data_IF_642983480211
#
_entry.id   IF_642983480211
#
_cell.length_a   1.000
_cell.length_b   1.000
_cell.length_c   1.000
_cell.angle_alpha   90.00
_cell.angle_beta   90.00
_cell.angle_gamma   90.00
#
_symmetry.space_group_name_H-M   'P 1'
#
loop_
_entity.id
_entity.type
_entity.pdbx_description
1 polymer ?
#
# COMPACT_ATOMS: atom_id res chain seq x y z
N UNK A 1 18.21 23.78 -2.25
CA UNK A 1 17.34 23.57 -0.98
C UNK A 1 15.85 23.02 -1.35
N UNK A 2 15.37 23.49 -2.26
CA UNK A 2 13.83 23.38 -2.20
C UNK A 2 13.40 21.83 -3.07
N UNK A 3 14.65 21.02 -3.86
CA UNK A 3 14.39 19.46 -4.73
C UNK A 3 14.63 18.70 -3.04
N UNK A 4 15.74 18.92 -2.16
CA UNK A 4 15.72 18.12 -0.67
C UNK A 4 14.54 18.03 -0.25
N UNK A 5 13.95 19.50 0.30
CA UNK A 5 13.07 19.12 1.48
C UNK A 5 12.34 18.87 0.77
N UNK A 6 11.56 19.03 -0.67
CA UNK A 6 10.24 18.29 -1.51
C UNK A 6 10.16 17.08 -2.04
N UNK A 7 11.54 16.17 -2.33
CA UNK A 7 11.73 14.91 -3.14
C UNK A 7 12.35 13.45 -1.76
N UNK A 8 12.69 14.54 -0.83
CA UNK A 8 13.50 13.66 0.20
C UNK A 8 12.59 13.65 1.79
N UNK A 9 13.26 14.62 2.48
CA UNK A 9 12.94 15.46 3.56
C UNK A 9 10.99 15.10 3.87
N UNK A 10 10.11 16.46 3.42
CA UNK A 10 8.65 16.41 3.98
C UNK A 10 8.11 15.29 3.68
N UNK A 11 8.42 14.21 2.53
CA UNK A 11 7.51 13.11 2.95
C UNK A 11 7.94 11.72 2.89
N UNK A 12 9.46 11.96 3.18
CA UNK A 12 10.70 10.99 3.55
C UNK A 12 10.45 9.45 2.30
N UNK A 13 10.21 10.01 1.23
CA UNK A 13 9.93 8.98 0.48
C UNK A 13 11.11 8.09 0.14
N UNK A 14 10.67 6.56 0.14
CA UNK A 14 11.42 5.36 -0.35
C UNK A 14 12.01 6.02 -2.33
N UNK A 15 13.27 5.71 -2.64
CA UNK A 15 13.65 5.60 -3.88
C UNK A 15 14.10 4.65 -4.23
N UNK A 16 13.99 4.15 -5.68
CA UNK A 16 14.78 2.91 -5.84
C UNK A 16 15.81 3.25 -6.37
N UNK A 17 16.91 2.63 -6.55
CA UNK A 17 18.24 2.86 -7.20
C UNK A 17 18.47 4.06 -8.65
N UNK A 18 17.47 3.73 -8.89
CA UNK A 18 17.91 4.31 -10.59
C UNK A 18 16.83 5.68 -10.37
N UNK A 19 16.58 5.98 -9.48
CA UNK A 19 15.78 7.39 -8.58
C UNK A 19 16.80 7.91 -7.93
N UNK A 20 17.37 7.35 -7.02
CA UNK A 20 18.17 7.48 -5.90
C UNK A 20 19.61 8.48 -6.49
N UNK A 21 20.21 7.62 -7.77
CA UNK A 21 21.02 8.33 -8.61
C UNK A 21 20.57 9.35 -9.43
N UNK A 22 19.26 9.87 -9.89
CA UNK A 22 18.66 10.69 -10.76
C UNK A 22 18.41 11.74 -9.48
N UNK A 23 18.34 11.49 -8.36
CA UNK A 23 18.36 12.79 -7.52
C UNK A 23 19.99 13.12 -6.75
N UNK A 24 20.80 12.56 -7.60
CA UNK A 24 21.90 12.28 -6.35
C UNK A 24 22.14 12.02 -5.50
N UNK A 25 21.51 11.15 -4.84
CA UNK A 25 21.62 10.54 -3.51
C UNK A 25 22.88 9.34 -3.33
N UNK A 26 22.97 8.82 -4.54
CA UNK A 26 23.44 7.29 -4.52
C UNK A 26 24.44 8.04 -5.95
N UNK A 27 25.87 8.00 -6.00
CA UNK A 27 26.56 8.25 -7.41
C UNK A 27 26.80 7.03 -8.24
N UNK A 28 26.92 6.10 -8.19
CA UNK A 28 27.29 5.15 -9.02
C UNK A 28 26.10 3.59 -8.73
N UNK A 29 25.38 2.87 -9.90
CA UNK A 29 25.18 1.70 -9.65
C UNK A 29 25.71 0.83 -10.36
N UNK A 30 25.73 -0.53 -9.51
CA UNK A 30 26.70 -1.79 -10.14
C UNK A 30 25.85 -2.85 -10.42
N UNK A 31 25.76 -3.63 -11.13
CA UNK A 31 24.44 -4.56 -11.69
C UNK A 31 24.37 -5.91 -10.65
N UNK A 32 25.29 -6.49 -10.24
CA UNK A 32 25.51 -7.06 -8.88
C UNK A 32 25.63 -6.62 -7.45
N UNK A 33 25.52 -7.43 -6.53
CA UNK A 33 25.53 -7.04 -4.82
C UNK A 33 27.04 -7.66 -4.89
N UNK A 34 27.61 -8.47 -5.46
CA UNK A 34 28.96 -9.11 -4.82
C UNK A 34 29.96 -7.84 -5.51
N UNK A 35 29.66 -6.67 -6.80
CA UNK A 35 30.47 -5.85 -7.15
C UNK A 35 30.49 -4.73 -6.15
N UNK A 36 29.36 -4.84 -5.45
CA UNK A 36 29.89 -3.20 -4.57
C UNK A 36 30.99 -3.03 -3.65
N UNK A 37 31.73 -3.89 -3.07
CA UNK A 37 32.51 -3.95 -2.23
C UNK A 37 34.31 -3.59 -3.30
N UNK A 38 34.00 -4.44 -4.57
CA UNK A 38 35.41 -4.43 -5.48
C UNK A 38 35.21 -2.71 -6.03
N UNK A 39 34.21 -2.37 -6.64
CA UNK A 39 33.76 -0.82 -7.40
C UNK A 39 33.94 0.11 -6.01
N UNK A 40 33.90 0.27 -4.89
CA UNK A 40 34.07 0.70 -3.56
C UNK A 40 35.66 0.91 -3.19
N UNK A 41 35.97 -0.31 -3.64
CA UNK A 41 37.84 0.03 -3.47
C UNK A 41 38.59 0.58 -4.36
N UNK A 42 37.97 0.34 -5.58
CA UNK A 42 38.45 1.27 -6.98
C UNK A 42 38.35 2.59 -6.79
N UNK A 43 37.22 3.01 -6.76
CA UNK A 43 36.90 4.28 -6.17
C UNK A 43 37.54 5.07 -5.39
N UNK A 44 37.83 4.21 -3.85
CA UNK A 44 39.16 5.10 -2.74
C UNK A 44 40.14 4.93 -3.58
N UNK A 45 40.89 3.98 -4.59
CA UNK A 45 42.40 4.00 -4.86
C UNK A 45 41.95 5.18 -5.82
N UNK A 46 41.30 5.45 -6.62
CA UNK A 46 41.12 6.59 -8.01
C UNK A 46 41.27 7.92 -6.96
N UNK A 47 40.51 7.75 -5.70
CA UNK A 47 40.13 9.43 -5.33
C UNK A 47 41.01 9.22 -3.74
N UNK A 48 42.14 9.73 -3.87
CA UNK A 48 42.95 9.91 -2.20
C UNK A 48 42.35 10.98 -1.70
N UNK A 49 42.10 11.97 -2.36
CA UNK A 49 41.71 12.98 -1.87
C UNK A 49 40.81 13.49 -1.50
N UNK A 50 39.60 12.57 -2.03
CA UNK A 50 38.21 12.77 -1.63
C UNK A 50 37.72 13.82 -0.31
N UNK A 51 37.15 14.67 -0.79
CA UNK A 51 36.50 15.58 0.67
C UNK A 51 35.04 16.30 0.40
N UNK A 52 34.25 16.15 1.18
CA UNK A 52 32.64 16.96 1.11
C UNK A 52 32.62 17.62 0.44
N UNK A 53 31.65 18.78 -0.46
CA UNK A 53 31.63 19.82 -1.60
C UNK A 53 31.35 20.68 -0.64
N UNK A 54 31.10 20.57 0.59
CA UNK A 54 30.62 21.56 1.50
C UNK A 54 31.60 22.42 2.62
N UNK A 55 32.85 21.06 2.44
CA UNK A 55 34.06 21.45 3.09
C UNK A 55 35.16 22.45 2.40
N UNK A 56 35.10 22.44 1.49
CA UNK A 56 35.48 23.09 0.00
C UNK A 56 35.53 24.12 0.27
N UNK A 57 36.83 25.32 0.45
CA UNK A 57 36.17 26.99 0.27
C UNK A 57 36.04 27.46 -0.60
N UNK A 58 34.96 27.89 -0.53
CA UNK A 58 34.03 28.47 -1.84
C UNK A 58 32.76 27.51 -2.28
N UNK A 59 32.31 26.96 -1.62
CA UNK A 59 31.58 26.06 -1.46
C UNK A 59 30.61 26.74 -2.04
N UNK A 60 28.83 26.42 -2.55
CA UNK A 60 27.55 27.15 -2.71
C UNK A 60 26.60 26.41 -2.34
N UNK A 61 26.00 26.54 -1.39
CA UNK A 61 24.60 25.31 -1.49
C UNK A 61 23.74 25.59 -2.80
N UNK A 62 23.78 24.60 -3.59
CA UNK A 62 22.92 24.54 -5.04
C UNK A 62 20.90 25.01 -4.38
N UNK A 63 20.93 26.44 -5.31
CA UNK A 63 19.87 27.38 -5.00
C UNK A 63 19.94 28.08 -4.07
N UNK A 64 21.37 28.43 -3.36
CA UNK A 64 21.61 29.45 -2.98
C UNK A 64 21.25 28.88 -1.42
N UNK A 65 21.74 30.07 -0.83
CA UNK A 65 20.75 30.09 0.83
C UNK A 65 19.98 31.07 1.09
N UNK A 66 18.93 31.22 2.16
CA UNK A 66 18.49 32.29 2.92
C UNK A 66 18.31 33.29 2.79
N UNK A 67 19.71 33.67 2.62
CA UNK A 67 20.08 35.18 2.32
C UNK A 67 20.19 36.01 0.99
N UNK A 68 20.11 34.89 -0.25
CA UNK A 68 20.08 34.39 -1.75
C UNK A 68 18.65 34.73 -1.97
N UNK A 69 18.93 35.97 -2.99
CA UNK A 69 17.29 37.26 -3.53
C UNK A 69 16.17 36.10 -3.76
N UNK A 70 16.76 35.19 -4.69
CA UNK A 70 15.50 34.33 -5.47
C UNK A 70 15.09 33.42 -4.62
N UNK A 71 15.83 32.91 -3.62
CA UNK A 71 15.24 32.18 -2.45
C UNK A 71 14.37 33.08 -1.57
N UNK A 72 15.05 34.09 -0.64
CA UNK A 72 14.42 35.02 -0.17
C UNK A 72 13.29 35.11 -0.53
N UNK A 73 12.99 35.49 -1.48
CA UNK A 73 11.52 36.30 -2.12
C UNK A 73 10.64 34.95 -2.09
N UNK A 74 10.76 33.76 -2.26
CA UNK A 74 9.88 32.39 -1.99
C UNK A 74 10.12 31.87 -0.82
N UNK A 75 10.91 32.15 -0.05
CA UNK A 75 11.11 31.49 1.71
C UNK A 75 9.64 31.29 2.51
N UNK A 76 9.08 32.91 2.55
CA UNK A 76 7.74 33.02 3.66
C UNK A 76 6.72 32.41 2.66
N UNK A 77 6.64 31.35 1.53
CA UNK A 77 5.73 30.78 1.17
C UNK A 77 5.61 29.46 1.59
N UNK A 78 6.83 28.83 1.97
CA UNK A 78 7.19 27.38 2.05
C UNK A 78 6.51 27.13 3.43
N UNK A 79 6.39 27.55 4.37
CA UNK A 79 5.41 27.71 5.83
C UNK A 79 3.62 27.99 5.72
N UNK A 80 3.39 28.75 4.78
CA UNK A 80 2.27 28.38 4.49
C UNK A 80 1.76 27.22 3.44
N UNK A 81 2.69 26.67 2.22
CA UNK A 81 2.62 25.63 1.53
C UNK A 81 2.51 24.15 1.92
N UNK A 82 3.60 24.30 3.22
CA UNK A 82 3.36 23.19 4.41
C UNK A 82 2.23 23.17 5.24
N UNK A 83 1.72 24.23 5.73
CA UNK A 83 0.11 24.19 6.63
C UNK A 83 -1.04 23.51 5.26
N UNK A 84 -1.16 24.41 4.25
CA UNK A 84 -2.25 24.19 3.03
C UNK A 84 -1.77 22.58 2.86
N UNK A 85 -0.86 21.83 2.66
CA UNK A 85 -0.47 20.46 2.90
C UNK A 85 -1.21 19.66 3.38
N UNK A 86 -0.70 19.93 5.02
CA UNK A 86 -1.26 19.19 6.36
C UNK A 86 -2.37 19.88 6.83
N UNK A 87 -2.99 20.56 5.84
CA UNK A 87 -4.26 21.24 6.04
C UNK A 87 -4.88 21.92 7.65
N UNK A 88 -3.54 22.68 8.39
CA UNK A 88 -3.51 22.54 10.03
C UNK A 88 -3.65 21.35 10.62
N UNK A 89 -3.30 20.20 10.04
CA UNK A 89 -3.23 18.98 10.95
C UNK A 89 -1.87 19.02 11.98
N UNK A 90 -2.15 18.93 13.54
CA UNK A 90 -0.77 19.20 14.66
C UNK A 90 0.20 18.63 14.25
N UNK A 91 1.02 18.42 13.07
CA UNK A 91 2.59 17.68 12.87
C UNK A 91 3.57 18.15 12.78
N UNK A 92 4.32 18.35 13.94
CA UNK A 92 5.63 18.97 14.40
C UNK A 92 6.53 18.30 13.33
N UNK A 93 6.66 17.05 13.42
CA UNK A 93 7.85 16.83 12.26
C UNK A 93 8.40 18.02 11.36
N UNK A 94 7.20 17.76 9.92
CA UNK A 94 7.39 18.64 9.06
C UNK A 94 7.89 20.17 9.16
N UNK A 95 7.23 20.67 10.32
CA UNK A 95 7.59 21.74 10.67
C UNK A 95 9.24 22.24 10.76
N UNK A 96 9.31 21.06 11.95
CA UNK A 96 10.84 20.96 12.13
C UNK A 96 11.96 20.75 11.41
N UNK A 97 11.42 19.77 10.61
CA UNK A 97 12.87 19.36 8.99
C UNK A 97 12.29 20.74 8.63
N UNK A 98 11.68 21.47 8.10
CA UNK A 98 11.87 22.92 7.25
C UNK A 98 12.49 23.80 8.18
N UNK A 99 12.17 24.07 9.26
CA UNK A 99 13.36 24.80 10.20
C UNK A 99 14.62 24.50 10.35
N UNK A 100 14.80 22.85 10.48
CA UNK A 100 16.54 23.17 10.61
C UNK A 100 17.00 22.87 9.12
N UNK A 101 16.22 22.78 8.43
CA UNK A 101 16.72 22.73 7.00
C UNK A 101 16.86 24.82 6.37
N UNK A 102 16.32 25.28 6.72
CA UNK A 102 16.41 26.52 6.72
C UNK A 102 17.33 27.32 7.49
N UNK A 103 17.22 27.28 8.91
CA UNK A 103 18.29 27.88 9.92
C UNK A 103 19.56 27.09 9.60
N UNK A 104 19.68 25.21 9.05
CA UNK A 104 21.29 24.83 8.96
C UNK A 104 21.97 26.19 7.90
N UNK A 105 20.66 26.04 6.54
CA UNK A 105 21.81 26.84 5.22
C UNK A 105 22.17 28.00 5.38
N UNK A 106 21.83 28.72 6.95
CA UNK A 106 21.88 30.11 7.28
C UNK A 106 23.85 29.87 8.04
N UNK A 107 24.24 28.70 8.42
CA UNK A 107 25.31 28.67 9.59
C UNK A 107 26.18 27.72 8.89
N UNK A 108 27.74 27.69 8.80
CA UNK A 108 28.50 26.59 9.02
C UNK A 108 27.70 25.36 9.22
N UNK A 109 28.32 24.36 9.05
CA UNK A 109 27.58 22.91 8.78
C UNK A 109 27.80 22.52 10.67
N UNK A 110 28.81 22.77 11.22
CA UNK A 110 28.74 21.89 12.38
C UNK A 110 27.56 22.91 13.51
N UNK A 111 27.84 24.56 13.05
CA UNK A 111 26.70 24.97 14.14
C UNK A 111 25.00 24.36 13.08
N UNK A 112 25.17 23.73 12.04
CA UNK A 112 23.74 23.26 11.46
C UNK A 112 23.77 22.19 11.65
N UNK A 113 24.81 21.49 12.01
CA UNK A 113 23.91 19.70 13.09
C UNK A 113 23.45 19.97 14.53
N UNK A 114 24.02 21.06 15.12
CA UNK A 114 23.80 21.73 16.58
C UNK A 114 22.32 21.72 16.76
N UNK A 115 21.95 22.44 15.03
CA UNK A 115 20.66 23.36 15.21
C UNK A 115 20.02 22.08 15.08
N UNK A 116 19.76 21.26 13.72
CA UNK A 116 19.43 19.41 13.91
C UNK A 116 18.84 18.74 14.99
N UNK A 117 20.28 18.38 15.82
CA UNK A 117 20.17 17.77 17.11
C UNK A 117 19.06 17.92 18.03
N UNK A 118 19.03 19.93 18.31
CA UNK A 118 18.01 20.69 19.01
C UNK A 118 16.27 20.02 18.28
N UNK A 119 16.14 19.87 17.15
CA UNK A 119 14.69 19.89 16.41
C UNK A 119 14.65 18.14 16.30
N UNK A 120 15.68 17.44 16.25
CA UNK A 120 15.86 15.98 16.75
C UNK A 120 15.17 15.56 18.16
N UNK A 121 15.76 15.86 19.20
CA UNK A 121 16.00 15.82 20.60
C UNK A 121 14.26 16.56 20.90
N UNK A 122 13.84 17.28 20.48
CA UNK A 122 12.15 17.52 20.75
C UNK A 122 11.55 16.67 19.92
N UNK A 123 11.25 16.45 19.12
CA UNK A 123 10.84 15.01 18.41
C UNK A 123 11.03 14.29 19.15
N UNK A 124 11.67 13.74 19.12
CA UNK A 124 11.93 12.27 19.76
C UNK A 124 11.73 12.16 20.98
N UNK A 125 11.40 13.27 21.96
CA UNK A 125 10.98 13.06 23.33
C UNK A 125 9.49 13.12 23.05
N UNK A 126 9.05 14.18 22.21
CA UNK A 126 7.39 14.07 21.98
C UNK A 126 6.78 13.40 21.43
N UNK A 127 5.48 13.25 22.22
CA UNK A 127 3.81 12.28 22.21
C UNK A 127 3.64 11.88 20.43
N UNK A 128 4.44 12.44 19.57
CA UNK A 128 3.74 12.40 18.62
C UNK A 128 4.55 11.73 17.77
N UNK A 129 5.75 11.83 18.23
CA UNK A 129 6.63 11.14 17.47
C UNK A 129 6.93 9.51 18.07
N UNK A 130 6.15 9.37 19.18
CA UNK A 130 5.89 7.84 20.16
C UNK A 130 4.61 7.27 19.71
N UNK A 131 3.48 8.17 19.39
CA UNK A 131 2.82 7.85 18.76
C UNK A 131 2.87 7.03 17.41
N UNK A 132 3.47 7.46 16.34
CA UNK A 132 4.31 7.01 15.24
C UNK A 132 4.82 6.08 15.34
N UNK A 133 5.50 6.07 16.05
CA UNK A 133 6.59 4.90 16.12
C UNK A 133 6.16 3.43 16.91
N UNK A 134 4.96 3.72 17.26
CA UNK A 134 4.42 2.35 17.85
C UNK A 134 3.40 2.67 16.99
N UNK A 135 2.40 3.18 16.04
CA UNK A 135 1.49 2.39 15.26
C UNK A 135 2.48 2.32 13.76
N UNK A 136 3.45 3.13 13.12
CA UNK A 136 4.10 2.95 12.25
C UNK A 136 5.15 1.81 11.67
N UNK A 137 5.56 1.45 13.19
CA UNK A 137 7.19 0.57 13.40
C UNK A 137 6.23 -0.19 14.08
N UNK A 138 5.71 -0.58 15.06
CA UNK A 138 5.84 -1.36 16.08
C UNK A 138 4.44 -2.86 15.71
N UNK A 139 3.48 -1.68 15.65
CA UNK A 139 1.62 -2.46 15.49
C UNK A 139 2.11 -3.20 13.84
N UNK A 140 2.79 -1.82 13.05
CA UNK A 140 3.25 -2.88 11.33
C UNK A 140 3.75 -3.90 11.35
N UNK A 141 4.40 -3.80 11.90
CA UNK A 141 5.77 -4.60 11.91
C UNK A 141 4.74 -6.33 12.94
N UNK A 142 4.17 -6.22 13.75
CA UNK A 142 3.65 -7.22 14.22
C UNK A 142 2.36 -7.75 13.55
N UNK A 143 1.45 -6.67 12.98
CA UNK A 143 0.46 -6.90 11.75
C UNK A 143 1.32 -8.21 10.42
N UNK A 144 2.67 -7.38 10.28
CA UNK A 144 2.95 -8.51 9.16
C UNK A 144 3.78 -9.72 9.19
N UNK A 145 4.02 -9.79 10.87
CA UNK A 145 4.73 -10.97 10.87
C UNK A 145 3.63 -12.05 11.49
N UNK A 146 2.34 -11.67 11.73
CA UNK A 146 1.23 -12.89 11.71
C UNK A 146 1.13 -12.92 10.90
N UNK A 147 1.73 -12.30 9.11
CA UNK A 147 0.87 -13.08 8.01
C UNK A 147 2.06 -14.49 7.56
N UNK A 148 3.23 -14.44 8.56
CA UNK A 148 4.38 -15.57 8.44
C UNK A 148 3.79 -15.99 9.56
N UNK A 149 2.94 -16.07 10.40
CA UNK A 149 2.49 -17.04 11.93
C UNK A 149 1.48 -17.95 10.87
N UNK A 150 0.20 -17.01 10.56
CA UNK A 150 -0.34 -17.57 9.86
C UNK A 150 -1.11 -18.05 8.47
N UNK A 151 0.50 -17.70 7.73
CA UNK A 151 0.30 -17.70 6.45
C UNK A 151 0.68 -19.41 5.61
N UNK A 152 1.33 -19.59 6.34
CA UNK A 152 2.09 -21.76 6.09
C UNK A 152 3.11 -21.19 4.99
N UNK A 153 4.21 -21.64 5.23
CA UNK A 153 5.17 -22.11 4.27
C UNK A 153 4.34 -22.85 2.88
N UNK A 154 3.84 -23.64 3.04
CA UNK A 154 3.18 -24.79 2.44
C UNK A 154 2.00 -24.59 1.80
N UNK A 155 1.30 -23.39 1.78
CA UNK A 155 -0.41 -23.26 1.23
C UNK A 155 0.14 -22.56 -0.28
N UNK A 156 -0.38 -22.74 -0.80
CA UNK A 156 -0.89 -22.49 -2.27
C UNK A 156 -1.26 -20.93 -2.17
N UNK A 157 -0.64 -20.54 -3.30
CA UNK A 157 -1.40 -19.55 -3.39
C UNK A 157 -3.12 -19.22 -4.48
N UNK A 158 -4.00 -18.78 -4.19
CA UNK A 158 -5.22 -18.62 -4.82
C UNK A 158 -4.55 -18.50 -6.32
N UNK A 159 -5.50 -18.72 -7.55
CA UNK A 159 -4.75 -18.09 -8.38
C UNK A 159 -6.27 -17.78 -9.44
N UNK A 160 -7.28 -18.46 -8.63
CA UNK A 160 -8.59 -17.93 -9.49
C UNK A 160 -9.50 -17.64 -8.78
N UNK A 161 -10.22 -16.13 -8.80
CA UNK A 161 -11.24 -15.61 -7.81
C UNK A 161 -12.97 -14.94 -8.81
N UNK A 162 -13.49 -15.45 -8.29
CA UNK A 162 -14.83 -14.83 -8.72
C UNK A 162 -15.24 -13.49 -7.78
N UNK A 163 -15.31 -12.26 -8.46
CA UNK A 163 -16.12 -11.19 -7.76
C UNK A 163 -17.46 -10.91 -8.26
N UNK A 164 -18.41 -10.94 -7.24
CA UNK A 164 -19.35 -10.85 -7.71
C UNK A 164 -19.82 -9.68 -7.48
N UNK A 165 -20.94 -9.16 -8.54
CA UNK A 165 -20.95 -7.06 -8.55
C UNK A 165 -20.02 -6.85 -9.10
N UNK A 166 -20.59 -6.10 -10.19
CA UNK A 166 -19.25 -5.18 -10.91
C UNK A 166 -20.10 -3.46 -10.57
N UNK A 167 -19.91 -3.48 -9.64
CA UNK A 167 -20.46 -1.96 -9.29
C UNK A 167 -19.10 -1.21 -8.72
N UNK A 168 -19.05 -0.01 -8.14
CA UNK A 168 -17.53 0.56 -7.85
C UNK A 168 -16.76 -0.28 -7.02
N UNK A 169 -17.32 -0.64 -5.70
CA UNK A 169 -16.66 -1.67 -4.96
C UNK A 169 -16.12 -3.26 -6.23
N UNK A 170 -16.75 -3.91 -6.53
CA UNK A 170 -16.72 -5.25 -7.38
C UNK A 170 -15.56 -4.63 -8.21
N UNK A 171 -16.23 -3.85 -8.98
CA UNK A 171 -15.13 -3.39 -10.46
C UNK A 171 -13.71 -3.09 -9.52
N UNK A 172 -13.29 -2.73 -8.65
CA UNK A 172 -12.16 -2.11 -7.81
C UNK A 172 -11.80 -3.29 -6.89
N UNK A 173 -11.92 -4.26 -6.95
CA UNK A 173 -11.83 -4.93 -5.72
C UNK A 173 -10.83 -6.51 -7.13
N UNK A 174 -12.03 -6.24 -8.12
CA UNK A 174 -11.63 -7.06 -9.81
C UNK A 174 -10.39 -6.56 -10.20
N UNK A 175 -9.72 -5.24 -9.90
CA UNK A 175 -8.92 -4.73 -10.29
C UNK A 175 -7.64 -5.19 -9.37
N UNK A 176 -8.04 -5.13 -8.25
CA UNK A 176 -6.33 -5.22 -7.37
C UNK A 176 -6.53 -6.72 -7.22
N UNK A 177 -6.91 -7.83 -7.48
CA UNK A 177 -7.05 -8.99 -7.64
C UNK A 177 -6.07 -9.22 -8.84
N UNK A 178 -6.89 -9.04 -10.13
CA UNK A 178 -5.79 -9.20 -11.14
C UNK A 178 -3.95 -8.40 -11.59
N UNK A 179 -4.53 -7.41 -10.82
CA UNK A 179 -3.18 -6.30 -10.78
C UNK A 179 -1.93 -7.47 -9.39
N UNK A 180 -2.51 -8.30 -8.77
CA UNK A 180 -1.56 -9.11 -7.59
C UNK A 180 -1.44 -10.41 -8.45
N UNK A 181 -1.97 -10.63 -10.13
CA UNK A 181 -2.03 -11.93 -10.80
C UNK A 181 -2.30 -12.68 -10.78
N UNK A 182 -3.72 -12.61 -10.26
CA UNK A 182 -5.13 -13.76 -10.21
C UNK A 182 -5.66 -13.27 -11.24
N UNK A 183 -6.52 -14.89 -11.69
CA UNK A 183 -7.21 -14.79 -12.70
C UNK A 183 -8.26 -14.41 -11.86
N UNK A 184 -9.26 -13.25 -12.75
CA UNK A 184 -10.80 -12.85 -12.13
C UNK A 184 -11.89 -13.13 -13.27
N UNK A 185 -12.83 -13.80 -12.47
CA UNK A 185 -14.52 -13.71 -13.25
C UNK A 185 -15.10 -12.28 -12.41
N UNK A 186 -15.11 -11.44 -13.27
CA UNK A 186 -15.98 -10.39 -12.84
C UNK A 186 -17.45 -10.44 -13.31
N UNK A 187 -18.29 -10.93 -11.82
CA UNK A 187 -19.41 -11.47 -12.86
C UNK A 187 -20.73 -10.81 -12.18
N UNK A 188 -21.84 -10.09 -13.00
CA UNK A 188 -23.02 -9.31 -12.22
C UNK A 188 -23.94 -9.80 -13.55
N UNK A 189 -25.27 -9.26 -13.08
CA UNK A 189 -26.71 -9.68 -13.35
C UNK A 189 -26.72 -9.52 -15.01
N UNK A 190 -25.57 -8.68 -16.07
CA UNK A 190 -25.73 -8.94 -17.13
C UNK A 190 -24.34 -8.51 -17.46
N UNK A 191 -23.93 -9.21 -18.46
CA UNK A 191 -22.65 -9.21 -19.50
C UNK A 191 -21.99 -7.76 -19.62
N UNK A 192 -23.16 -6.89 -20.12
CA UNK A 192 -22.93 -5.20 -20.22
C UNK A 192 -22.27 -4.62 -18.67
N UNK A 193 -23.42 -4.71 -17.69
CA UNK A 193 -22.81 -4.37 -16.32
C UNK A 193 -21.36 -4.71 -15.95
N UNK A 194 -21.13 -6.56 -16.16
CA UNK A 194 -19.77 -6.96 -15.98
C UNK A 194 -18.64 -6.38 -16.49
N UNK A 195 -18.98 -5.85 -18.03
CA UNK A 195 -17.96 -4.90 -19.09
C UNK A 195 -17.82 -3.77 -18.49
N UNK A 196 -18.74 -3.02 -17.96
CA UNK A 196 -18.86 -1.96 -17.78
C UNK A 196 -17.96 -2.17 -16.29
N UNK A 197 -17.95 -2.58 -15.52
CA UNK A 197 -17.26 -3.09 -14.30
C UNK A 197 -15.70 -2.97 -14.61
N UNK A 198 -15.19 -4.14 -15.81
CA UNK A 198 -13.72 -4.14 -16.27
C UNK A 198 -13.05 -2.83 -17.01
N UNK A 199 -14.30 -1.84 -17.67
CA UNK A 199 -13.87 -0.73 -17.82
C UNK A 199 -13.44 0.67 -16.58
N UNK A 200 -13.89 0.16 -15.54
CA UNK A 200 -12.74 0.97 -14.36
C UNK A 200 -11.12 0.19 -14.52
N UNK A 201 -10.98 -0.76 -14.58
CA UNK A 201 -9.45 -1.16 -14.78
C UNK A 201 -8.61 -0.41 -15.77
N UNK A 202 -9.35 -0.87 -16.75
CA UNK A 202 -8.85 -0.30 -18.05
C UNK A 202 -8.61 1.36 -18.14
N UNK A 203 -9.69 2.09 -17.49
CA UNK A 203 -9.32 3.20 -17.02
C UNK A 203 -8.25 4.01 -16.11
N UNK A 204 -7.71 3.53 -15.08
CA UNK A 204 -7.27 2.91 -14.07
C UNK A 204 -5.10 2.62 -14.47
N UNK A 205 -5.85 1.72 -15.81
CA UNK A 205 -4.14 1.31 -16.21
C UNK A 205 -3.87 2.06 -17.55
N UNK A 206 -4.70 2.87 -18.37
CA UNK A 206 -4.61 3.76 -19.34
C UNK A 206 -3.79 5.32 -18.86
N UNK A 207 -4.10 5.15 -17.67
CA UNK A 207 -3.65 6.28 -17.00
C UNK A 207 -2.56 6.35 -16.04
N UNK A 208 -2.04 5.31 -15.79
CA UNK A 208 -0.93 4.71 -15.13
C UNK A 208 0.20 4.56 -16.57
N UNK A 209 -0.38 4.15 -17.54
CA UNK A 209 0.32 4.22 -18.91
C UNK A 209 1.25 5.54 -19.26
N UNK A 210 -0.35 6.28 -19.36
CA UNK A 210 0.10 7.67 -19.72
C UNK A 210 1.12 8.56 -18.51
N UNK A 211 1.36 7.88 -17.58
CA UNK A 211 1.90 8.62 -16.53
C UNK A 211 3.20 7.80 -16.86
N UNK A 212 3.89 6.84 -17.54
CA UNK A 212 4.97 6.13 -17.49
C UNK A 212 5.31 5.63 -16.13
N UNK A 213 3.94 4.66 -15.64
CA UNK A 213 4.41 4.19 -14.33
C UNK A 213 4.03 2.67 -14.70
N UNK A 214 3.50 2.44 -15.90
CA UNK A 214 4.06 1.33 -16.26
C UNK A 214 3.74 0.84 -18.35
N UNK A 215 3.99 -0.04 -18.23
CA UNK A 215 3.86 -0.30 -20.34
C UNK A 215 2.64 -0.88 -20.80
N UNK A 216 2.59 -0.40 -22.24
CA UNK A 216 1.15 -1.14 -22.61
C UNK A 216 0.86 -2.35 -22.81
N UNK A 217 1.63 -3.22 -22.35
CA UNK A 217 2.07 -4.68 -22.25
C UNK A 217 1.64 -5.15 -21.06
N UNK A 218 1.91 -4.29 -19.91
CA UNK A 218 1.59 -4.64 -18.68
C UNK A 218 0.41 -4.69 -17.78
N UNK A 219 -0.49 -3.64 -18.40
CA UNK A 219 -1.33 -3.27 -18.31
C UNK A 219 -2.33 -3.94 -19.52
N UNK A 220 -2.28 -4.38 -20.53
CA UNK A 220 -3.09 -5.26 -21.06
C UNK A 220 -3.11 -6.78 -20.52
N UNK A 221 -1.84 -7.27 -20.00
CA UNK A 221 -1.57 -8.34 -19.49
C UNK A 221 -2.61 -8.47 -18.05
N UNK A 222 -2.81 -7.30 -17.28
CA UNK A 222 -3.74 -7.36 -16.06
C UNK A 222 -5.22 -7.20 -16.40
N UNK A 223 -5.50 -6.53 -17.94
CA UNK A 223 -7.01 -6.48 -17.76
C UNK A 223 -7.20 -8.07 -18.36
N UNK A 224 -6.40 -8.65 -19.45
CA UNK A 224 -6.58 -9.84 -19.67
C UNK A 224 -6.94 -11.08 -18.45
N UNK A 225 -6.21 -10.54 -17.62
CA UNK A 225 -6.94 -11.44 -16.37
C UNK A 225 -8.17 -11.69 -15.79
N UNK A 226 -9.05 -10.60 -16.52
CA UNK A 226 -10.72 -9.96 -15.79
C UNK A 226 -11.53 -10.42 -17.11
N UNK A 227 -12.01 -11.34 -16.47
CA UNK A 227 -13.05 -12.16 -17.45
C UNK A 227 -13.95 -11.18 -17.00
N UNK A 228 -15.11 -10.69 -17.76
CA UNK A 228 -16.57 -10.20 -17.58
C UNK A 228 -17.66 -11.01 -17.81
N UNK A 229 -18.68 -11.22 -16.69
CA UNK A 229 -19.33 -12.83 -17.03
C UNK A 229 -20.71 -12.64 -16.46
N UNK A 230 -21.70 -13.16 -16.96
CA UNK A 230 -23.33 -12.37 -16.28
C UNK A 230 -23.88 -14.67 -15.94
N UNK A 231 -23.36 -15.53 -16.20
CA UNK A 231 -23.42 -16.28 -15.98
C UNK A 231 -23.09 -17.66 -14.84
N UNK A 232 -23.67 -18.31 -14.28
CA UNK A 232 -23.13 -18.64 -12.56
C UNK A 232 -21.86 -19.89 -12.91
N UNK A 233 -22.07 -20.64 -13.99
CA UNK A 233 -20.73 -21.57 -14.58
C UNK A 233 -19.70 -21.26 -14.72
N UNK A 234 -19.79 -19.87 -15.18
CA UNK A 234 -17.87 -19.32 -15.37
C UNK A 234 -17.77 -19.05 -14.11
N UNK A 235 -17.94 -19.09 -12.57
CA UNK A 235 -17.88 -19.67 -11.87
C UNK A 235 -16.64 -20.31 -11.75
N UNK A 236 -16.65 -21.38 -12.47
CA UNK A 236 -16.08 -22.94 -12.47
C UNK A 236 -14.66 -22.79 -11.74
N UNK A 237 -14.38 -23.73 -10.35
CA UNK A 237 -12.97 -23.58 -10.70
C UNK A 237 -12.29 -22.95 -9.74
N UNK A 238 -13.22 -21.46 -9.50
CA UNK A 238 -12.43 -20.32 -8.55
C UNK A 238 -12.39 -21.00 -7.03
N UNK A 239 -10.99 -20.42 -6.26
CA UNK A 239 -10.97 -20.97 -5.03
C UNK A 239 -11.16 -19.37 -3.95
N UNK A 240 -11.40 -18.70 -4.97
CA UNK A 240 -11.88 -17.42 -3.96
C UNK A 240 -13.03 -17.22 -4.19
N UNK A 241 -13.83 -16.43 -3.47
CA UNK A 241 -15.35 -15.96 -4.13
C UNK A 241 -15.01 -14.37 -2.89
N UNK A 242 -15.74 -13.33 -3.47
CA UNK A 242 -15.73 -12.13 -3.29
C UNK A 242 -16.72 -11.51 -3.38
N UNK A 243 -17.98 -11.34 -2.35
CA UNK A 243 -19.28 -10.46 -2.59
C UNK A 243 -19.46 -9.32 -2.57
N UNK A 244 -19.17 -8.60 -3.71
CA UNK A 244 -19.56 -7.31 -3.44
C UNK A 244 -21.04 -6.37 -4.34
N UNK A 245 -22.22 -7.14 -3.72
CA UNK A 245 -23.38 -6.79 -4.58
C UNK A 245 -24.38 -5.89 -3.63
N UNK A 246 -25.26 -5.85 -3.57
CA UNK A 246 -26.01 -4.95 -2.85
C UNK A 246 -26.23 -5.14 -1.48
N UNK A 247 -26.57 -4.15 -0.25
CA UNK A 247 -26.42 -4.52 1.06
C UNK A 247 -28.09 -5.29 1.41
N UNK A 248 -28.31 -5.35 1.15
CA UNK A 248 -29.30 -7.17 1.28
C UNK A 248 -29.27 -8.81 1.38
N UNK A 249 -29.46 -8.92 2.42
CA UNK A 249 -29.13 -10.06 2.74
C UNK A 249 -29.70 -11.43 1.62
N UNK A 250 -30.92 -10.86 1.29
CA UNK A 250 -31.31 -12.45 0.33
C UNK A 250 -31.18 -12.10 -0.61
N UNK A 251 -30.48 -10.97 -1.52
CA UNK A 251 -29.73 -11.04 -2.55
C UNK A 251 -28.09 -11.37 -2.20
N UNK A 252 -27.46 -10.80 -1.29
CA UNK A 252 -26.23 -11.86 -1.01
C UNK A 252 -26.57 -13.08 -0.71
N UNK A 253 -27.00 -13.69 -0.71
CA UNK A 253 -27.43 -15.43 -0.35
C UNK A 253 -27.87 -16.25 -0.88
N UNK A 254 -28.87 -15.67 -2.25
CA UNK A 254 -28.59 -15.78 -3.71
C UNK A 254 -27.63 -15.69 -4.05
N UNK A 255 -26.90 -14.80 -4.47
CA UNK A 255 -25.64 -14.98 -5.56
C UNK A 255 -24.70 -15.88 -5.11
N UNK A 256 -24.68 -15.89 -3.77
CA UNK A 256 -23.75 -16.93 -3.36
C UNK A 256 -24.07 -18.47 -3.29
N UNK A 257 -25.86 -19.08 -3.54
CA UNK A 257 -26.42 -20.56 -4.11
C UNK A 257 -26.23 -20.00 -5.27
N UNK A 258 -26.23 -19.15 -6.15
CA UNK A 258 -26.32 -19.72 -7.92
C UNK A 258 -24.43 -19.87 -8.58
N UNK A 259 -24.23 -19.54 -7.56
CA UNK A 259 -22.59 -20.09 -7.83
C UNK A 259 -21.75 -21.67 -6.86
N UNK A 260 -22.62 -21.81 -6.20
CA UNK A 260 -22.32 -22.88 -4.94
C UNK A 260 -21.68 -24.63 -5.83
N UNK A 261 -22.55 -24.48 -6.64
CA UNK A 261 -22.44 -25.63 -7.46
C UNK A 261 -20.90 -26.21 -8.42
N UNK A 262 -20.44 -24.66 -8.80
CA UNK A 262 -19.23 -24.27 -9.67
C UNK A 262 -18.15 -24.08 -9.28
N UNK A 263 -18.03 -23.42 -7.83
CA UNK A 263 -16.60 -23.42 -7.56
C UNK A 263 -16.14 -24.56 -6.54
N UNK A 264 -14.97 -24.36 -6.15
CA UNK A 264 -14.14 -25.37 -5.84
C UNK A 264 -14.84 -25.96 -4.18
N UNK A 265 -14.59 -27.59 -4.29
CA UNK A 265 -15.09 -27.71 -2.55
C UNK A 265 -14.75 -26.69 -1.41
N UNK A 266 -13.26 -26.38 -1.83
CA UNK A 266 -12.41 -25.73 -0.71
C UNK A 266 -11.91 -23.98 -1.21
N UNK A 267 -13.43 -23.32 -1.61
CA UNK A 267 -13.03 -22.10 -2.50
C UNK A 267 -13.52 -21.20 -1.10
N UNK A 268 -12.84 -20.27 -0.71
CA UNK A 268 -13.10 -19.42 0.69
C UNK A 268 -14.35 -18.33 -0.03
N UNK A 269 -15.29 -18.62 1.20
CA UNK A 269 -16.40 -17.16 0.79
C UNK A 269 -16.60 -16.33 1.41
N UNK A 270 -16.43 -15.10 0.91
CA UNK A 270 -15.60 -13.54 1.39
C UNK A 270 -17.06 -12.75 0.86
N UNK A 271 -17.94 -11.97 1.90
CA UNK A 271 -18.74 -10.88 1.75
C UNK A 271 -17.84 -9.47 2.24
N UNK A 272 -18.19 -8.40 1.28
CA UNK A 272 -17.69 -7.33 1.13
C UNK A 272 -18.76 -6.36 2.11
N UNK A 273 -19.38 -6.85 2.69
CA UNK A 273 -20.38 -5.99 3.27
C UNK A 273 -19.50 -5.14 4.60
N UNK A 274 -20.67 -4.06 4.46
CA UNK A 274 -20.17 -3.24 5.43
C UNK A 274 -20.68 -2.90 6.70
N UNK A 275 -22.22 -3.28 6.78
CA UNK A 275 -23.09 -3.61 8.23
C UNK A 275 -23.81 -4.92 8.62
N UNK A 276 -23.77 -5.82 7.44
CA UNK A 276 -24.94 -6.81 7.94
C UNK A 276 -23.97 -7.63 8.71
N UNK A 277 -24.33 -8.45 9.83
CA UNK A 277 -23.71 -9.38 10.61
C UNK A 277 -22.92 -10.54 9.84
N UNK A 278 -21.63 -10.68 10.18
CA UNK A 278 -21.12 -11.98 9.05
C UNK A 278 -21.71 -13.02 9.62
N UNK A 279 -21.78 -13.41 10.72
CA UNK A 279 -22.77 -14.72 11.24
C UNK A 279 -24.23 -14.85 10.67
N UNK A 280 -24.60 -13.68 10.38
CA UNK A 280 -26.38 -13.42 9.41
C UNK A 280 -25.94 -14.02 8.21
N UNK A 281 -25.20 -13.67 7.34
CA UNK A 281 -25.13 -14.12 6.33
C UNK A 281 -24.60 -15.52 5.65
N UNK A 282 -23.57 -15.58 6.70
CA UNK A 282 -23.42 -16.93 6.94
C UNK A 282 -24.03 -18.18 7.25
N UNK A 283 -25.47 -17.95 7.53
CA UNK A 283 -26.38 -18.94 7.42
C UNK A 283 -27.69 -19.29 6.78
N UNK A 284 -26.83 -18.45 5.32
CA UNK A 284 -27.77 -18.49 4.35
C UNK A 284 -26.77 -19.09 2.84
N UNK A 285 -25.45 -19.86 3.20
CA UNK A 285 -24.70 -20.38 2.67
C UNK A 285 -24.40 -22.04 3.00
N UNK A 286 -24.31 -22.97 1.99
CA UNK A 286 -24.44 -24.13 2.64
C UNK A 286 -22.73 -24.69 3.20
N UNK A 287 -21.92 -23.77 3.28
CA UNK A 287 -20.28 -24.06 3.58
C UNK A 287 -20.04 -22.50 4.72
N UNK A 288 -20.95 -22.98 5.75
CA UNK A 288 -20.42 -21.36 6.58
C UNK A 288 -18.85 -21.29 7.28
N UNK A 289 -18.85 -22.90 7.50
CA UNK A 289 -17.15 -22.88 8.17
C UNK A 289 -16.19 -22.18 6.83
N UNK A 290 -16.68 -22.19 5.72
CA UNK A 290 -15.96 -21.54 5.07
C UNK A 290 -16.06 -20.01 4.21
N UNK A 291 -16.78 -19.51 5.28
CA UNK A 291 -17.35 -17.91 5.02
C UNK A 291 -16.73 -17.33 6.21
N UNK A 292 -16.38 -16.02 5.38
CA UNK A 292 -15.90 -14.44 6.42
C UNK A 292 -16.23 -13.42 5.78
N UNK A 293 -16.21 -12.58 6.53
CA UNK A 293 -16.08 -10.67 5.85
C UNK A 293 -14.56 -10.29 5.25
N UNK A 294 -14.34 -9.82 4.24
CA UNK A 294 -13.23 -9.30 3.70
C UNK A 294 -13.45 -8.41 3.05
N UNK A 295 -13.50 -6.86 3.75
CA UNK A 295 -14.21 -5.44 3.81
C UNK A 295 -13.09 -4.67 3.18
N UNK A 296 -12.69 -4.22 1.72
CA UNK A 296 -12.44 -3.23 1.85
C UNK A 296 -13.20 -2.15 1.54
N UNK A 297 -12.30 -0.84 1.70
CA UNK A 297 -12.38 0.35 1.35
C UNK A 297 -12.20 1.33 -0.02
N UNK A 298 -13.28 2.19 0.14
CA UNK A 298 -13.14 3.04 -1.01
C UNK A 298 -12.19 3.62 -0.98
N UNK A 299 -11.47 4.82 -1.88
CA UNK A 299 -11.54 3.80 -3.25
C UNK A 299 -10.75 2.61 -3.29
N UNK A 300 -10.93 1.48 -3.55
CA UNK A 300 -10.34 0.14 -3.37
C UNK A 300 -8.96 0.17 -4.15
N UNK A 301 -8.58 0.73 -4.91
CA UNK A 301 -7.21 0.58 -5.48
C UNK A 301 -6.06 1.53 -4.80
N UNK A 302 -6.66 2.40 -4.22
CA UNK A 302 -5.61 3.21 -2.89
C UNK A 302 -5.78 3.00 -1.55
N UNK A 303 -6.53 2.42 -1.16
CA UNK A 303 -7.01 1.83 0.25
C UNK A 303 -5.82 0.58 1.12
N UNK A 304 -4.96 1.02 1.53
CA UNK A 304 -4.00 -0.41 1.59
C UNK A 304 -4.56 -1.63 3.11
N UNK A 305 -5.97 -1.00 3.47
CA UNK A 305 -6.56 -1.78 4.33
C UNK A 305 -7.55 -2.58 3.93
N UNK A 306 -7.19 -4.08 4.54
CA UNK A 306 -8.79 -4.81 4.09
C UNK A 306 -8.62 -5.19 5.77
N UNK A 307 -10.40 -5.53 6.52
CA UNK A 307 -10.31 -5.86 7.14
C UNK A 307 -11.28 -7.39 7.29
N UNK A 308 -10.66 -7.97 8.43
CA UNK A 308 -10.98 -9.19 7.97
C UNK A 308 -11.77 -9.63 9.23
N UNK A 309 -13.18 -10.00 9.05
CA UNK A 309 -14.15 -10.21 10.19
C UNK A 309 -14.45 -11.95 10.01
N UNK A 310 -14.09 -12.25 11.81
CA UNK A 310 -15.04 -13.28 11.62
C UNK A 310 -16.15 -13.49 12.22
N UNK A 311 -17.08 -15.02 11.72
CA UNK A 311 -18.65 -15.16 12.14
C UNK A 311 -18.02 -15.84 13.49
N UNK A 312 -19.55 -16.25 13.72
CA UNK A 312 -19.84 -16.95 14.88
C UNK A 312 -19.11 -18.49 15.09
N UNK A 313 -19.27 -18.88 14.07
CA UNK A 313 -18.92 -20.55 13.51
C UNK A 313 -17.76 -20.38 13.60
N UNK A 314 -16.80 -21.32 13.78
CA UNK A 314 -15.08 -21.66 13.40
C UNK A 314 -15.07 -21.62 12.05
N UNK A 315 -13.97 -20.95 11.06
CA UNK A 315 -13.57 -21.23 10.42
C UNK A 315 -12.52 -22.18 9.90
N UNK A 316 -12.95 -23.01 8.32
CA UNK A 316 -12.27 -23.78 8.57
C UNK A 316 -10.33 -23.35 8.31
N UNK A 317 -9.91 -24.10 8.70
CA UNK A 317 -8.50 -23.78 8.47
C UNK A 317 -8.22 -25.16 6.83
N UNK A 318 -7.63 -24.17 6.00
CA UNK A 318 -7.82 -24.30 4.99
C UNK A 318 -5.72 -25.03 4.19
N UNK A 319 -5.84 -25.92 3.39
CA UNK A 319 -4.54 -26.23 2.66
C UNK A 319 -4.20 -25.17 1.68
N UNK A 320 -5.19 -24.40 0.83
CA UNK A 320 -4.80 -23.31 0.19
C UNK A 320 -4.75 -22.16 1.03
N UNK A 321 -3.74 -20.91 1.03
CA UNK A 321 -3.69 -19.64 1.93
C UNK A 321 -4.24 -18.44 1.16
N UNK A 322 -4.96 -17.71 2.39
CA UNK A 322 -4.92 -16.36 1.65
C UNK A 322 -3.13 -16.16 1.31
N UNK A 323 -3.39 -15.80 -0.35
CA UNK A 323 -2.52 -15.78 -1.06
C UNK A 323 -1.58 -14.65 -0.47
N UNK A 324 -0.28 -14.67 -1.04
CA UNK A 324 0.70 -13.39 -1.07
C UNK A 324 0.08 -12.15 -1.24
N UNK A 325 -0.97 -11.98 -1.80
CA UNK A 325 -1.85 -11.01 -2.40
C UNK A 325 -1.66 -9.94 -1.34
N UNK A 326 -2.23 -9.91 -0.12
CA UNK A 326 -1.64 -8.79 1.01
C UNK A 326 -0.39 -8.23 0.88
N UNK A 327 0.73 -9.30 0.80
CA UNK A 327 2.09 -8.52 0.74
C UNK A 327 2.79 -8.03 -0.35
N UNK A 328 2.36 -8.44 -1.21
CA UNK A 328 2.32 -7.75 -3.23
C UNK A 328 1.63 -6.80 -3.28
N UNK A 329 0.05 -6.64 -2.85
CA UNK A 329 -0.48 -5.51 -2.57
C UNK A 329 0.14 -4.05 -1.86
N UNK A 330 1.17 -4.23 -0.99
CA UNK A 330 1.25 -3.73 0.59
C UNK A 330 0.21 -3.02 1.36
N UNK A 331 -0.66 -4.04 1.32
CA UNK A 331 -2.17 -3.82 2.29
C UNK A 331 -2.20 -4.40 3.69
N UNK A 332 -1.82 -3.34 4.44
CA UNK A 332 -2.08 -3.64 5.89
C UNK A 332 -3.38 -4.54 6.63
N UNK A 333 -3.21 -5.41 7.25
CA UNK A 333 -4.39 -6.01 7.72
C UNK A 333 -4.61 -5.35 8.85
N UNK A 334 -6.29 -4.80 9.36
CA UNK A 334 -7.02 -4.45 10.59
C UNK A 334 -7.56 -5.76 10.82
N UNK A 335 -7.08 -6.45 12.24
CA UNK A 335 -8.35 -7.69 12.96
C UNK A 335 -9.00 -6.84 13.63
N UNK A 336 -10.62 -6.83 13.44
CA UNK A 336 -11.26 -6.07 14.40
C UNK A 336 -12.07 -7.52 15.38
N UNK A 337 -11.63 -7.25 16.41
CA UNK A 337 -12.91 -8.32 16.90
C UNK A 337 -13.19 -7.60 18.23
N UNK A 338 -14.36 -6.74 17.27
CA UNK A 338 -15.49 -6.73 18.38
C UNK A 338 -16.19 -7.31 19.08
N UNK A 339 -15.66 -8.48 19.71
CA UNK A 339 -16.45 -9.37 20.83
C UNK A 339 -15.07 -9.67 21.76
N UNK A 340 -15.13 -9.37 23.10
CA UNK A 340 -14.55 -9.81 24.40
C UNK A 340 -12.84 -10.23 23.83
N UNK A 341 -12.17 -9.50 24.72
CA UNK A 341 -11.22 -10.17 25.55
C UNK A 341 -11.13 -11.67 25.83
N UNK A 342 -10.26 -12.53 25.20
CA UNK A 342 -9.87 -13.90 25.66
C UNK A 342 -8.18 -13.86 26.16
N UNK A 343 -7.93 -13.83 27.72
CA UNK A 343 -6.82 -14.49 28.06
C UNK A 343 -6.40 -16.11 27.58
N UNK A 344 -5.62 -16.27 27.28
CA UNK A 344 -5.08 -17.42 27.01
C UNK A 344 -5.26 -18.75 28.36
N UNK A 345 -6.35 -19.44 28.40
CA UNK A 345 -6.49 -20.67 29.31
C UNK A 345 -6.24 -21.81 28.36
N UNK A 346 -5.29 -22.86 29.05
CA UNK A 346 -5.42 -24.15 28.87
C UNK A 346 -4.43 -24.21 27.37
#
# INVERSE_FOLDING_TARGET
>A
MVTALTQVLLQGQRHSPDKALALGLVDELVEDADDLVPAAKRWIAANPGASQPWDVKGYKIPGGTPATPALAANLPAFPANLRKQLKGAPYPAPIAIMSAAVEGAQVDFDTAQTIENRYFADLATGQISKNMIRAFFFDMQKANSMVKQYGGADREPVRKVVVLGAGMMGAAIAYVCANSGMEVVLKDVSLEAAQRGKGYSKNLLDKAVAKGRSTQEEADAILDRIRPADRPEEASGAELVIEAVYEDPAVKNKVFAEIDEFITPDALLCSNTSTLPITLLGAGVSRTEDFIGLHFFSPVDKMPLVEIIKGTRPVRRRSVGPSRWSSRSARPRSWSTTAGAFSPAA
#
